data_IF_363372462247
#
_entry.id   IF_363372462247
#
_cell.length_a   1.000
_cell.length_b   1.000
_cell.length_c   1.000
_cell.angle_alpha   90.00
_cell.angle_beta   90.00
_cell.angle_gamma   90.00
#
_symmetry.space_group_name_H-M   'P 1'
#
loop_
_entity.id
_entity.type
_entity.pdbx_description
1 polymer ?
#
# COMPACT_ATOMS: atom_id res chain seq x y z
N UNK A 1 -11.21 -7.31 -7.81
CA UNK A 1 -10.53 -7.20 -5.87
C UNK A 1 -11.40 -8.09 -5.22
N UNK A 2 -12.84 -7.95 -4.68
CA UNK A 2 -13.67 -8.50 -3.89
C UNK A 2 -13.10 -10.16 -3.73
N UNK A 3 -13.60 -11.03 -5.33
CA UNK A 3 -13.60 -12.25 -4.71
C UNK A 3 -11.99 -12.76 -4.73
N UNK A 4 -10.84 -12.18 -4.87
CA UNK A 4 -9.63 -12.14 -4.76
C UNK A 4 -9.36 -12.19 -3.28
N UNK A 5 -9.96 -11.11 -2.13
CA UNK A 5 -9.57 -10.66 -1.36
C UNK A 5 -10.74 -12.37 -0.09
N UNK A 6 -11.91 -12.59 -0.98
CA UNK A 6 -12.76 -13.67 0.22
C UNK A 6 -11.77 -14.92 -0.20
N UNK A 7 -11.03 -15.15 -1.38
CA UNK A 7 -10.49 -16.06 -2.09
C UNK A 7 -8.90 -15.99 -0.56
N UNK A 8 -8.39 -15.21 -0.59
CA UNK A 8 -7.52 -15.39 0.28
C UNK A 8 -7.52 -15.56 1.87
N UNK A 9 -8.44 -14.90 2.59
CA UNK A 9 -9.45 -14.27 3.68
C UNK A 9 -9.93 -16.06 4.06
N UNK A 10 -10.20 -17.25 2.48
CA UNK A 10 -10.96 -18.21 3.51
C UNK A 10 -9.99 -18.82 3.87
N UNK A 11 -8.99 -18.88 3.51
CA UNK A 11 -7.92 -20.34 4.41
C UNK A 11 -6.72 -19.50 5.52
N UNK A 12 -6.48 -20.29 6.18
CA UNK A 12 -5.64 -20.14 7.14
C UNK A 12 -4.00 -20.71 6.27
N UNK A 13 -2.90 -19.95 6.75
CA UNK A 13 -2.90 -18.64 7.63
C UNK A 13 -3.33 -17.55 6.68
N UNK A 14 -3.91 -16.66 7.32
CA UNK A 14 -4.84 -15.59 6.70
C UNK A 14 -3.99 -14.51 6.40
N UNK A 15 -3.90 -13.78 5.64
CA UNK A 15 -2.67 -12.67 5.48
C UNK A 15 -3.02 -11.52 6.15
N UNK A 16 -1.93 -11.08 6.92
CA UNK A 16 -1.59 -9.64 7.56
C UNK A 16 -0.90 -9.15 7.34
N UNK A 17 -0.77 -8.86 6.08
CA UNK A 17 -0.56 -7.79 5.43
C UNK A 17 -0.84 -7.97 3.67
N UNK A 18 -1.18 -6.60 3.36
CA UNK A 18 -1.69 -6.41 1.54
C UNK A 18 -0.82 -5.38 0.70
N UNK A 19 -0.52 -5.58 -0.37
CA UNK A 19 0.34 -4.44 -1.21
C UNK A 19 -1.19 -4.31 -2.49
N UNK A 20 -1.18 -3.04 -2.49
CA UNK A 20 -2.65 -3.34 -3.66
C UNK A 20 -2.50 -2.03 -4.21
N UNK A 21 -3.15 -1.93 -5.27
CA UNK A 21 -3.10 -0.72 -6.49
C UNK A 21 -4.08 0.30 -6.05
N UNK A 22 -3.49 1.84 -6.13
CA UNK A 22 -4.04 2.69 -5.48
C UNK A 22 -6.17 3.04 -5.83
N UNK A 23 -6.16 2.35 -7.26
CA UNK A 23 -7.72 2.21 -7.84
C UNK A 23 -8.44 1.03 -6.72
N UNK A 24 -7.95 0.40 -6.01
CA UNK A 24 -8.53 -0.94 -5.32
C UNK A 24 -8.59 -0.35 -3.92
N UNK A 25 -7.58 -0.01 -3.38
CA UNK A 25 -7.52 0.42 -1.54
C UNK A 25 -8.71 0.56 -0.89
N UNK A 26 -9.93 1.16 -1.61
CA UNK A 26 -10.79 1.71 -1.16
C UNK A 26 -11.79 0.48 -0.68
N UNK A 27 -12.06 0.04 -1.76
CA UNK A 27 -12.31 -1.68 -1.98
C UNK A 27 -11.94 -2.60 -1.13
N UNK A 28 -10.80 -2.73 -0.93
CA UNK A 28 -9.91 -3.35 0.33
C UNK A 28 -10.21 -2.66 1.39
N UNK A 29 -10.13 -1.83 1.92
CA UNK A 29 -10.75 -1.01 3.22
C UNK A 29 -12.12 -1.25 3.72
N UNK A 30 -12.97 -1.70 2.91
CA UNK A 30 -14.38 -2.02 3.01
C UNK A 30 -14.58 -3.05 3.31
N UNK A 31 -13.67 -4.14 2.80
CA UNK A 31 -14.15 -5.54 2.83
C UNK A 31 -13.13 -5.98 4.24
N UNK A 32 -12.27 -5.27 4.56
CA UNK A 32 -11.98 -5.76 5.65
C UNK A 32 -12.78 -5.26 6.86
N UNK A 33 -13.39 -3.59 6.86
CA UNK A 33 -14.24 -3.44 7.83
C UNK A 33 -15.22 -4.22 7.98
N UNK A 34 -15.87 -4.84 6.70
CA UNK A 34 -17.02 -5.78 6.94
C UNK A 34 -16.69 -6.95 7.14
N UNK A 35 -15.32 -6.99 7.41
CA UNK A 35 -15.20 -8.87 7.73
C UNK A 35 -14.67 -8.32 9.76
N UNK A 36 -14.62 -7.23 9.78
CA UNK A 36 -14.22 -6.89 11.26
C UNK A 36 -12.75 -6.96 11.79
N UNK A 37 -11.97 -7.01 10.62
CA UNK A 37 -10.66 -6.68 10.39
C UNK A 37 -10.16 -4.95 11.14
N UNK A 38 -9.47 -4.81 12.08
CA UNK A 38 -8.45 -3.32 12.33
C UNK A 38 -7.50 -3.39 11.44
N UNK A 39 -7.57 -2.65 9.81
CA UNK A 39 -6.34 -1.97 9.61
C UNK A 39 -5.17 -0.99 10.48
N UNK A 40 -4.29 -1.92 9.76
CA UNK A 40 -2.77 -1.29 10.21
C UNK A 40 -2.45 -2.24 11.92
N UNK A 41 -3.55 -2.79 12.16
CA UNK A 41 -3.51 -3.85 13.31
C UNK A 41 -3.40 -5.43 13.22
N UNK A 42 -4.80 -5.52 12.98
CA UNK A 42 -5.21 -7.50 12.20
C UNK A 42 -4.26 -7.23 10.80
N UNK A 43 -4.85 -6.37 9.88
CA UNK A 43 -4.47 -6.36 8.19
C UNK A 43 -3.53 -5.19 8.07
N UNK A 44 -2.16 -5.43 7.94
CA UNK A 44 -1.73 -4.07 7.27
C UNK A 44 -1.78 -3.41 5.71
N UNK A 45 -2.23 -2.62 5.07
CA UNK A 45 -2.41 -2.34 3.77
C UNK A 45 -1.62 -1.02 3.53
N UNK A 46 -0.83 -1.41 2.33
CA UNK A 46 0.05 -0.41 1.64
C UNK A 46 -0.22 -0.26 -0.21
N UNK A 47 -0.41 0.69 -0.55
CA UNK A 47 -0.95 1.00 -1.64
C UNK A 47 0.60 1.98 -2.72
N UNK A 48 0.35 1.40 -4.15
CA UNK A 48 1.80 1.66 -5.19
C UNK A 48 2.40 3.15 -5.48
N UNK A 49 1.13 4.01 -5.60
CA UNK A 49 1.09 4.89 -6.58
C UNK A 49 1.19 6.82 -5.74
N UNK A 50 0.57 6.30 -4.56
CA UNK A 50 0.38 7.82 -3.66
C UNK A 50 -0.82 9.01 -4.35
N UNK A 51 -1.54 8.07 -5.32
CA UNK A 51 -2.80 8.86 -5.51
C UNK A 51 -3.65 9.74 -4.92
N UNK A 52 -3.93 11.01 -4.53
CA UNK A 52 -4.67 11.97 -4.16
C UNK A 52 -6.06 11.39 -3.82
N UNK A 53 -6.51 11.00 -4.32
CA UNK A 53 -7.54 10.42 -4.32
C UNK A 53 -7.86 8.93 -2.62
N UNK A 54 -6.83 8.85 -2.23
CA UNK A 54 -6.39 8.41 -1.20
C UNK A 54 -6.72 8.94 0.17
N UNK A 55 -6.50 10.18 0.30
CA UNK A 55 -6.12 11.07 1.03
C UNK A 55 -7.45 10.67 2.11
N UNK A 56 -8.35 10.77 1.61
CA UNK A 56 -9.87 10.78 2.44
C UNK A 56 -9.77 9.88 3.52
N UNK A 57 -9.32 8.60 3.10
CA UNK A 57 -9.62 6.97 3.82
C UNK A 57 -8.81 7.29 4.59
N UNK A 58 -9.52 6.59 6.04
CA UNK A 58 -8.90 6.33 7.30
C UNK A 58 -8.99 4.54 8.18
N UNK A 59 -7.92 4.42 8.01
CA UNK A 59 -7.16 4.70 8.56
C UNK A 59 -5.86 5.46 7.53
N UNK A 60 -5.71 6.81 7.58
CA UNK A 60 -4.46 6.81 6.31
C UNK A 60 -3.43 5.93 5.75
N UNK A 61 -3.52 5.91 4.84
CA UNK A 61 -3.16 4.78 3.60
C UNK A 61 -1.61 5.01 3.63
N UNK A 62 -0.41 4.23 3.93
CA UNK A 62 0.68 3.99 3.53
C UNK A 62 1.16 3.90 2.40
N UNK A 63 1.95 4.61 1.33
CA UNK A 63 2.00 4.39 0.32
C UNK A 63 3.20 4.48 -0.34
N UNK A 64 3.79 4.51 -1.77
CA UNK A 64 4.71 4.49 -2.01
C UNK A 64 3.93 5.96 -2.99
N UNK A 65 4.58 7.16 -3.14
CA UNK A 65 4.50 8.36 -3.81
C UNK A 65 5.26 8.41 -5.30
N UNK A 66 4.98 8.18 -6.34
CA UNK A 66 5.71 8.86 -7.67
C UNK A 66 5.65 10.25 -7.83
N UNK A 67 6.98 10.96 -7.92
CA UNK A 67 6.84 12.17 -8.17
C UNK A 67 6.69 12.75 -9.46
N UNK A 68 5.09 13.01 -9.97
CA UNK A 68 4.56 13.41 -11.01
C UNK A 68 5.24 14.06 -12.24
N UNK A 69 5.78 15.24 -11.22
CA UNK A 69 6.28 16.55 -11.53
C UNK A 69 7.56 16.17 -11.94
N UNK A 70 8.69 15.07 -11.71
CA UNK A 70 9.62 14.72 -11.90
C UNK A 70 9.33 13.81 -13.05
N UNK A 71 8.84 12.96 -12.98
CA UNK A 71 8.27 12.52 -14.20
C UNK A 71 7.78 13.26 -15.44
N UNK A 72 6.42 13.97 -15.34
CA UNK A 72 6.84 14.81 -16.59
C UNK A 72 8.18 15.40 -17.10
N UNK A 73 8.73 16.36 -16.21
CA UNK A 73 10.17 16.81 -16.93
C UNK A 73 10.95 15.98 -17.24
N UNK A 74 11.35 14.45 -17.24
CA UNK A 74 11.95 13.67 -17.85
C UNK A 74 11.35 13.07 -18.47
N UNK A 75 9.93 12.64 -19.03
CA UNK A 75 9.79 12.69 -20.29
C UNK A 75 9.60 14.16 -21.15
N UNK A 76 9.03 15.10 -20.84
CA UNK A 76 9.49 15.98 -21.76
C UNK A 76 11.18 16.19 -22.57
N UNK A 77 11.78 16.31 -21.55
CA UNK A 77 13.55 16.09 -22.25
C UNK A 77 13.60 14.79 -23.10
N UNK A 78 12.93 13.72 -22.42
CA UNK A 78 13.15 13.36 -23.66
C UNK A 78 12.76 12.94 -24.94
N UNK A 79 11.26 13.70 -25.05
CA UNK A 79 10.76 14.32 -26.21
C UNK A 79 11.69 15.35 -27.18
N UNK A 80 11.93 16.16 -26.24
CA UNK A 80 13.10 17.49 -26.96
C UNK A 80 14.45 16.50 -27.70
N UNK A 81 15.04 15.59 -26.77
CA UNK A 81 16.20 14.86 -27.33
C UNK A 81 15.78 14.10 -28.69
N UNK A 82 14.44 13.46 -28.73
CA UNK A 82 13.67 12.90 -30.24
C UNK A 82 13.84 13.99 -31.04
N UNK A 83 13.46 15.19 -30.94
CA UNK A 83 12.70 16.32 -31.65
C UNK A 83 14.18 16.69 -31.94
N UNK A 84 15.39 17.02 -31.70
CA UNK A 84 16.78 17.07 -31.49
C UNK A 84 17.16 16.40 -32.65
N UNK A 85 16.61 14.86 -32.71
CA UNK A 85 17.74 14.10 -33.67
C UNK A 85 18.12 12.82 -33.07
N UNK A 86 17.93 12.76 -31.46
CA UNK A 86 18.70 11.71 -30.78
C UNK A 86 17.98 10.68 -30.44
N UNK A 87 17.59 9.61 -31.11
CA UNK A 87 16.57 8.26 -31.41
C UNK A 87 17.46 7.65 -30.27
N UNK A 88 18.59 7.50 -29.08
CA UNK A 88 18.87 6.76 -28.45
C UNK A 88 18.16 6.44 -27.46
N UNK A 89 17.89 4.63 -27.22
CA UNK A 89 17.16 4.23 -26.15
C UNK A 89 17.78 4.79 -24.72
N UNK A 90 17.01 4.95 -23.66
CA UNK A 90 17.09 5.54 -22.71
C UNK A 90 16.60 5.56 -21.58
N UNK A 91 16.95 4.75 -20.47
CA UNK A 91 15.84 4.26 -19.35
C UNK A 91 16.42 5.39 -18.21
N UNK A 92 15.11 5.88 -17.84
CA UNK A 92 15.44 6.73 -16.41
C UNK A 92 14.94 6.06 -15.07
N UNK A 93 15.62 6.16 -14.00
CA UNK A 93 15.01 5.68 -12.91
C UNK A 93 13.80 6.89 -12.39
N UNK A 94 13.13 6.48 -11.69
CA UNK A 94 11.55 7.57 -11.28
C UNK A 94 12.32 7.20 -9.59
N UNK A 95 12.60 7.99 -8.85
CA UNK A 95 12.79 8.10 -7.56
C UNK A 95 11.15 8.05 -7.06
N UNK A 96 10.97 7.18 -6.10
CA UNK A 96 9.65 7.06 -5.29
C UNK A 96 10.06 7.54 -3.82
N UNK A 97 8.81 7.94 -3.25
CA UNK A 97 8.77 7.98 -1.59
C UNK A 97 8.27 7.61 -0.80
N UNK A 98 8.28 6.56 0.33
CA UNK A 98 7.61 6.18 0.92
C UNK A 98 6.84 6.96 1.79
N UNK A 99 5.59 7.40 1.81
CA UNK A 99 4.99 7.78 2.73
C UNK A 99 4.35 7.10 3.66
N UNK A 100 4.45 7.13 4.72
CA UNK A 100 3.83 6.11 5.94
C UNK A 100 2.64 6.75 6.68
N UNK A 101 1.81 5.76 6.49
CA UNK A 101 0.13 5.97 6.59
C UNK A 101 0.02 5.15 8.45
N UNK A 102 -1.14 5.38 8.46
CA UNK A 102 -1.53 4.17 9.93
C UNK A 102 -2.35 3.89 9.51
N UNK A 103 -2.26 3.35 8.67
CA UNK A 103 -2.43 1.45 7.51
C UNK A 103 -1.96 0.22 7.66
N UNK A 104 -0.48 1.02 7.99
CA UNK A 104 0.31 -0.21 8.44
C UNK A 104 1.06 -0.28 9.90
N UNK A 105 1.04 -1.92 10.24
CA UNK A 105 1.82 -1.94 11.89
C UNK A 105 2.04 -3.12 12.27
N UNK A 106 2.69 -3.77 13.02
CA UNK A 106 3.31 -4.76 13.48
C UNK A 106 1.97 -5.37 13.69
N UNK A 107 2.44 -6.89 13.24
CA UNK A 107 1.19 -7.95 13.62
C UNK A 107 1.66 -8.20 15.28
N UNK A 108 0.48 -8.00 15.79
CA UNK A 108 0.02 -8.91 17.21
C UNK A 108 0.05 -10.34 17.33
N UNK A 109 1.23 -10.57 17.31
CA UNK A 109 1.32 -11.96 18.19
C UNK A 109 0.96 -12.34 19.68
N UNK A 110 -0.29 -13.04 19.99
CA UNK A 110 -0.38 -13.24 21.00
C UNK A 110 1.01 -13.70 21.74
N UNK A 111 1.53 -12.90 22.70
CA UNK A 111 2.27 -13.81 23.97
C UNK A 111 1.65 -13.11 24.63
N UNK A 112 -0.06 -13.59 24.86
CA UNK A 112 -0.56 -13.54 25.81
C UNK A 112 -0.34 -14.92 26.77
N UNK A 113 1.25 -14.63 28.01
CA UNK A 113 1.12 -15.01 29.02
C UNK A 113 -0.50 -15.05 29.72
N UNK A 114 -0.50 -16.13 30.51
CA UNK A 114 -1.62 -16.36 31.11
C UNK A 114 -1.43 -15.62 32.79
N UNK A 115 -1.95 -14.11 32.94
CA UNK A 115 -1.85 -13.45 34.17
C UNK A 115 -2.60 -14.29 35.02
N UNK A 116 -2.29 -14.92 35.46
CA UNK A 116 -2.92 -15.49 37.17
C UNK A 116 -2.44 -17.34 37.05
N UNK A 117 -0.83 -17.71 37.97
CA UNK A 117 -0.94 -18.33 38.74
C UNK A 117 0.11 -17.23 39.66
N UNK A 118 -0.76 -16.62 40.90
CA UNK A 118 -0.56 -16.67 42.15
C UNK A 118 -0.44 -17.58 42.83
N UNK A 119 0.93 -18.12 42.86
CA UNK A 119 1.82 -18.59 43.94
C UNK A 119 1.48 -18.16 45.06
N UNK A 120 0.56 -18.18 46.04
CA UNK A 120 0.68 -18.75 47.45
C UNK A 120 -0.47 -19.08 48.40
#
# INVERSE_FOLDING_TARGET
MRSALECAFAREPRPTALIVYDLDVAQTYDFLKERGYRIGSDVSVMATDGASMLNHLEPSVTTLVSHATHTVKSVWSLLEKQRGGNDEPCTLEVMLTFRQGRSTGRPIHEENKPRGEQER
#
